data_IF_244340118254
#
_entry.id   IF_244340118254
#
_cell.length_a   1.000
_cell.length_b   1.000
_cell.length_c   1.000
_cell.angle_alpha   90.00
_cell.angle_beta   90.00
_cell.angle_gamma   90.00
#
_symmetry.space_group_name_H-M   'P 1'
#
loop_
_entity.id
_entity.type
_entity.pdbx_description
1 polymer ?
#
# COMPACT_ATOMS: atom_id res chain seq x y z
N UNK A 1 16.16 15.43 -7.75
CA UNK A 1 16.99 13.60 -8.05
C UNK A 1 16.18 13.01 -8.54
N UNK A 2 16.33 12.40 -10.04
CA UNK A 2 15.43 11.77 -10.45
C UNK A 2 15.36 10.29 -9.96
N UNK A 3 13.88 9.82 -11.02
CA UNK A 3 13.67 8.88 -10.26
C UNK A 3 14.23 7.50 -11.02
N UNK A 4 14.90 6.51 -10.53
CA UNK A 4 15.18 5.33 -11.10
C UNK A 4 15.23 4.02 -10.70
N UNK A 5 15.23 3.06 -11.22
CA UNK A 5 14.94 1.87 -11.17
C UNK A 5 16.00 0.84 -9.65
N UNK A 6 16.83 1.57 -9.29
CA UNK A 6 17.92 1.22 -8.65
C UNK A 6 16.92 2.28 -7.09
N UNK A 7 16.34 3.24 -7.30
CA UNK A 7 15.69 3.89 -6.36
C UNK A 7 14.28 3.08 -6.04
N UNK A 8 13.94 2.19 -7.01
CA UNK A 8 12.58 1.75 -6.73
C UNK A 8 12.55 0.64 -6.17
N UNK A 9 13.70 -0.19 -6.57
CA UNK A 9 13.70 -1.05 -5.22
C UNK A 9 13.72 -1.11 -4.16
N UNK A 10 14.46 0.19 -3.47
CA UNK A 10 14.26 0.77 -1.97
C UNK A 10 12.72 0.95 -1.92
N UNK A 11 12.40 1.51 -2.60
CA UNK A 11 10.69 2.46 -2.38
C UNK A 11 9.70 0.96 -2.24
N UNK A 12 9.83 0.06 -3.13
CA UNK A 12 8.93 -1.32 -2.88
C UNK A 12 9.17 -1.89 -1.69
N UNK A 13 9.95 -2.30 -1.46
CA UNK A 13 10.62 -3.09 -0.17
C UNK A 13 10.50 -2.12 0.51
N UNK A 14 10.27 -1.29 0.83
CA UNK A 14 9.20 -0.66 2.40
C UNK A 14 8.01 -0.38 1.74
N UNK A 15 7.31 -0.55 0.87
CA UNK A 15 5.97 -0.56 0.62
C UNK A 15 5.33 -1.76 0.75
N UNK A 16 6.29 -3.33 0.86
CA UNK A 16 5.81 -4.65 1.48
C UNK A 16 6.13 -4.51 2.76
N UNK A 17 7.04 -3.84 3.18
CA UNK A 17 7.39 -3.99 4.81
C UNK A 17 5.71 -3.23 5.37
N UNK A 18 5.09 -2.15 4.58
CA UNK A 18 3.68 -1.43 5.13
C UNK A 18 2.73 -2.74 4.84
N UNK A 19 2.22 -3.27 3.66
CA UNK A 19 2.01 -4.30 3.67
C UNK A 19 1.55 -5.36 4.37
N UNK A 20 2.94 -6.13 4.96
CA UNK A 20 3.23 -6.76 6.25
C UNK A 20 2.69 -6.39 7.66
N UNK A 21 2.79 -5.27 7.92
CA UNK A 21 2.51 -3.96 8.69
C UNK A 21 0.77 -4.35 9.17
N UNK A 22 0.16 -4.23 7.98
CA UNK A 22 -1.51 -4.19 7.65
C UNK A 22 -1.58 -5.38 8.27
N UNK A 23 -1.32 -6.38 7.67
CA UNK A 23 -1.68 -8.07 7.27
C UNK A 23 -1.85 -7.99 9.06
N UNK A 24 -0.40 -7.84 9.48
CA UNK A 24 -0.02 -8.15 10.82
C UNK A 24 -0.94 -7.18 12.00
N UNK A 25 -1.56 -5.97 11.68
CA UNK A 25 -2.37 -5.61 12.51
C UNK A 25 -3.70 -5.90 12.51
N UNK A 26 -4.19 -6.55 11.45
CA UNK A 26 -5.31 -7.36 11.34
C UNK A 26 -5.43 -8.42 12.34
N UNK A 27 -4.40 -9.26 11.68
CA UNK A 27 -4.28 -10.86 12.59
C UNK A 27 -4.58 -10.35 14.17
N UNK A 28 -3.72 -9.13 14.56
CA UNK A 28 -3.16 -8.91 15.90
C UNK A 28 -4.49 -8.37 16.38
N UNK A 29 -5.43 -7.25 15.79
CA UNK A 29 -6.47 -6.71 16.76
C UNK A 29 -7.67 -8.24 16.23
N UNK A 30 -7.69 -9.29 15.32
CA UNK A 30 -8.76 -10.10 15.02
C UNK A 30 -9.81 -9.67 14.14
N UNK A 31 -9.55 -8.82 13.38
CA UNK A 31 -10.43 -7.60 12.70
C UNK A 31 -10.51 -8.84 11.37
N UNK A 32 -11.23 -9.53 11.01
CA UNK A 32 -11.39 -10.11 10.31
C UNK A 32 -12.83 -10.06 8.98
N UNK A 33 -13.44 -9.07 9.62
CA UNK A 33 -14.83 -8.45 9.05
C UNK A 33 -14.86 -6.98 9.19
N UNK A 34 -15.30 -6.51 8.28
CA UNK A 34 -15.33 -4.57 8.09
C UNK A 34 -16.21 -4.30 9.26
N UNK A 35 -16.79 -4.77 9.94
CA UNK A 35 -17.43 -5.00 11.42
C UNK A 35 -16.56 -4.73 12.54
N UNK A 36 -16.12 -6.10 12.70
CA UNK A 36 -14.90 -5.92 13.73
C UNK A 36 -13.42 -4.36 13.15
N UNK A 37 -13.34 -4.58 12.32
CA UNK A 37 -12.13 -3.74 11.89
C UNK A 37 -12.68 -2.26 12.37
N UNK A 38 -14.28 -1.92 11.98
CA UNK A 38 -14.79 -0.75 12.54
C UNK A 38 -14.77 -0.53 14.08
N UNK A 39 -14.75 -1.40 14.90
CA UNK A 39 -15.11 -1.30 15.90
C UNK A 39 -13.54 -1.05 16.78
N UNK A 40 -12.65 -1.16 15.99
CA UNK A 40 -10.99 -1.28 16.35
C UNK A 40 -10.55 -0.56 15.76
N UNK A 41 -10.63 1.19 16.69
CA UNK A 41 -9.32 2.18 16.31
C UNK A 41 -8.11 2.05 16.18
N UNK A 42 -7.91 1.17 16.93
CA UNK A 42 -6.06 1.17 16.95
C UNK A 42 -5.84 0.33 15.67
N UNK A 43 -6.43 -0.58 15.31
CA UNK A 43 -6.22 -1.29 14.07
C UNK A 43 -6.85 -0.38 13.09
N UNK A 44 -7.59 0.40 12.58
CA UNK A 44 -7.84 1.76 12.03
C UNK A 44 -6.66 2.33 11.55
N UNK A 45 -6.40 2.78 12.43
CA UNK A 45 -5.49 4.38 13.03
C UNK A 45 -3.95 3.30 12.40
N UNK A 46 -3.37 2.10 12.78
CA UNK A 46 -2.35 1.89 12.17
C UNK A 46 -2.35 1.75 10.33
N UNK A 47 -3.31 0.92 10.40
CA UNK A 47 -3.96 0.76 8.83
C UNK A 47 -3.89 1.72 7.88
N UNK A 48 -4.62 3.15 8.25
CA UNK A 48 -4.50 4.53 8.29
C UNK A 48 -3.47 4.70 7.79
N UNK A 49 -2.87 4.80 8.49
CA UNK A 49 -1.05 5.31 8.79
C UNK A 49 -0.27 4.60 7.48
N UNK A 50 -0.26 3.24 7.54
CA UNK A 50 0.17 2.18 6.50
C UNK A 50 -0.24 2.57 4.83
N UNK A 51 -1.12 2.89 4.98
CA UNK A 51 -1.84 3.76 3.60
C UNK A 51 -1.45 4.98 3.03
N UNK A 52 -1.14 5.84 4.30
CA UNK A 52 -0.26 7.16 4.04
C UNK A 52 1.22 6.65 3.68
N UNK A 53 1.70 6.08 4.31
CA UNK A 53 2.73 5.69 3.92
C UNK A 53 3.54 5.56 2.42
N UNK A 54 2.73 3.69 2.16
CA UNK A 54 2.40 3.63 0.72
C UNK A 54 2.12 4.73 -0.43
N UNK A 55 1.07 5.72 -0.14
CA UNK A 55 0.92 6.61 -1.09
C UNK A 55 2.15 7.92 -0.91
N UNK A 56 2.85 7.99 0.04
CA UNK A 56 3.65 8.86 -0.04
C UNK A 56 5.35 8.05 -0.68
N UNK A 57 5.42 7.07 -0.43
CA UNK A 57 6.26 6.07 -1.32
C UNK A 57 5.73 5.56 -2.77
N UNK A 58 4.80 5.58 -3.09
CA UNK A 58 3.91 5.25 -4.54
C UNK A 58 4.83 6.32 -5.77
N UNK A 59 4.74 7.24 -4.96
CA UNK A 59 4.86 8.89 -6.02
C UNK A 59 6.58 8.84 -6.06
N UNK A 60 6.96 8.24 -4.82
CA UNK A 60 8.59 8.17 -5.43
C UNK A 60 8.83 7.28 -6.54
N UNK A 61 8.21 6.25 -7.18
CA UNK A 61 8.35 5.35 -8.21
C UNK A 61 8.32 5.89 -9.47
N UNK A 62 9.48 5.38 -10.15
CA UNK A 62 9.17 5.50 -11.76
C UNK A 62 7.83 5.52 -12.46
N UNK A 63 7.15 5.83 -13.45
CA UNK A 63 6.02 5.63 -13.75
C UNK A 63 5.67 4.24 -14.08
N UNK A 64 6.40 4.04 -15.09
CA UNK A 64 6.49 2.24 -14.65
C UNK A 64 6.76 1.26 -13.81
N UNK A 65 7.08 1.20 -12.90
CA UNK A 65 7.41 1.16 -11.65
C UNK A 65 5.85 1.02 -10.84
N UNK A 66 5.44 2.07 -10.96
CA UNK A 66 4.26 2.48 -10.16
C UNK A 66 2.61 2.08 -11.53
N UNK A 67 2.98 2.23 -12.67
CA UNK A 67 1.83 1.24 -13.56
C UNK A 67 1.65 -0.13 -13.21
N UNK A 68 2.10 -0.97 -13.17
CA UNK A 68 2.58 -1.98 -12.73
C UNK A 68 1.76 -2.51 -10.96
N UNK A 69 1.72 -1.74 -10.30
CA UNK A 69 1.15 -1.68 -9.06
C UNK A 69 -0.81 -1.27 -9.34
N UNK A 70 -1.58 -2.43 -9.44
CA UNK A 70 -2.78 -2.12 -9.94
C UNK A 70 -3.65 -1.37 -8.42
N UNK A 71 -3.55 -2.06 -7.78
CA UNK A 71 -4.03 -1.68 -6.42
C UNK A 71 -3.98 -0.32 -5.91
N UNK A 72 -2.62 0.39 -6.03
CA UNK A 72 -2.47 1.56 -6.03
C UNK A 72 -2.39 2.53 -7.44
N UNK A 73 -1.85 2.25 -8.60
CA UNK A 73 -2.47 3.23 -9.70
C UNK A 73 -4.07 3.18 -10.46
N UNK A 74 -4.66 2.20 -10.61
CA UNK A 74 -5.99 2.06 -10.96
C UNK A 74 -6.73 1.97 -10.00
N UNK A 75 -6.52 1.49 -8.40
CA UNK A 75 -7.12 0.96 -7.56
C UNK A 75 -7.85 2.38 -6.58
N UNK A 76 -8.49 1.99 -5.66
CA UNK A 76 -8.64 3.04 -4.89
C UNK A 76 -7.74 4.01 -3.74
N UNK A 77 -6.49 3.92 -3.95
CA UNK A 77 -5.72 4.92 -2.98
C UNK A 77 -5.93 6.34 -3.10
N UNK A 78 -6.35 7.16 -4.14
CA UNK A 78 -6.63 8.33 -3.62
C UNK A 78 -7.50 8.60 -3.26
N UNK A 79 -8.62 7.92 -3.44
CA UNK A 79 -9.46 8.10 -2.41
C UNK A 79 -9.84 8.17 -1.07
N UNK A 80 -9.34 6.73 -0.62
CA UNK A 80 -8.93 6.48 0.26
C UNK A 80 -8.00 7.22 1.32
N UNK A 81 -6.91 7.79 0.51
CA UNK A 81 -5.84 8.76 1.06
C UNK A 81 -6.86 9.74 1.56
N UNK A 82 -7.68 10.58 0.54
CA UNK A 82 -8.58 11.99 0.84
C UNK A 82 -9.28 11.68 2.39
N UNK A 83 -9.70 10.19 2.50
CA UNK A 83 -10.55 9.66 2.99
C UNK A 83 -10.20 9.50 4.65
N UNK A 84 -8.35 9.13 4.64
CA UNK A 84 -8.05 9.17 5.63
C UNK A 84 -7.55 10.88 6.07
N UNK A 85 -6.75 11.95 5.04
CA UNK A 85 -6.35 12.91 5.66
C UNK A 85 -7.45 13.86 5.75
N UNK A 86 -8.53 13.54 5.68
CA UNK A 86 -9.52 14.71 5.96
C UNK A 86 -10.29 14.28 7.16
N UNK A 87 -10.12 12.77 7.70
CA UNK A 87 -10.75 12.68 8.94
C UNK A 87 -12.75 12.00 8.37
N UNK A 88 -12.41 11.10 7.11
CA UNK A 88 -13.70 11.00 6.83
C UNK A 88 -13.61 9.67 7.14
N UNK A 89 -12.96 8.85 7.89
CA UNK A 89 -12.32 7.96 8.12
C UNK A 89 -13.94 7.04 8.36
N UNK A 90 -14.46 8.01 9.79
CA UNK A 90 -15.84 7.70 10.04
C UNK A 90 -17.26 7.84 9.34
N UNK A 91 -16.77 8.27 8.01
CA UNK A 91 -17.96 8.18 7.62
C UNK A 91 -18.00 6.64 6.27
N UNK A 92 -16.84 6.44 6.16
CA UNK A 92 -17.09 5.40 5.29
C UNK A 92 -15.88 4.15 5.92
N UNK A 93 -16.30 3.57 6.76
CA UNK A 93 -14.73 2.37 7.63
C UNK A 93 -14.93 1.52 6.56
N UNK A 94 -15.89 1.04 5.45
CA UNK A 94 -16.18 0.35 4.63
C UNK A 94 -14.85 0.25 3.54
N UNK A 95 -15.23 1.52 2.97
CA UNK A 95 -14.44 1.51 1.77
C UNK A 95 -12.68 1.64 2.77
N UNK A 96 -12.62 1.66 3.63
CA UNK A 96 -11.07 1.88 4.40
C UNK A 96 -10.52 0.17 4.54
N UNK A 97 -11.79 -0.54 4.89
CA UNK A 97 -11.52 -1.95 5.11
C UNK A 97 -11.26 -2.69 3.69
N UNK A 98 -12.12 -2.28 2.78
CA UNK A 98 -11.89 -3.21 1.31
C UNK A 98 -10.51 -3.03 1.13
N UNK A 99 -10.10 -1.28 1.12
CA UNK A 99 -8.95 -0.56 0.28
C UNK A 99 -7.84 -1.93 1.59
N UNK A 100 -7.77 -1.82 2.62
CA UNK A 100 -6.90 -2.58 3.37
C UNK A 100 -7.21 -4.05 2.90
N UNK A 101 -7.83 -4.71 2.44
CA UNK A 101 -7.59 -6.12 1.79
C UNK A 101 -6.99 -5.96 0.53
N UNK A 102 -7.34 -5.41 -0.14
CA UNK A 102 -6.40 -5.18 -1.65
C UNK A 102 -5.12 -5.10 -1.39
N UNK A 103 -4.76 -4.36 -0.41
CA UNK A 103 -3.67 -4.56 0.54
C UNK A 103 -2.50 -5.71 0.62
N UNK A 104 -3.80 -6.29 1.25
CA UNK A 104 -2.76 -8.12 1.61
C UNK A 104 -3.31 -8.68 0.86
N UNK A 105 -3.84 -8.97 -0.39
CA UNK A 105 -4.38 -9.92 -1.15
C UNK A 105 -3.26 -10.68 -1.95
N UNK A 106 -2.85 -11.34 -1.93
CA UNK A 106 -1.50 -12.48 -2.87
C UNK A 106 -1.08 -12.00 -3.93
N UNK A 107 -2.24 -11.03 -4.77
CA UNK A 107 -2.34 -10.76 -5.98
C UNK A 107 -1.10 -9.20 -6.20
N UNK A 108 -1.58 -8.38 -4.94
CA UNK A 108 -1.09 -7.47 -4.57
C UNK A 108 0.74 -7.59 -3.87
N UNK A 109 1.04 -8.52 -3.39
CA UNK A 109 2.07 -8.84 -2.82
C UNK A 109 2.98 -9.48 -4.00
N UNK A 110 2.14 -10.12 -4.94
CA UNK A 110 3.13 -10.47 -6.36
C UNK A 110 3.11 -9.79 -7.24
N UNK A 111 2.54 -8.67 -7.56
CA UNK A 111 3.17 -6.80 -8.38
C UNK A 111 4.25 -6.80 -7.55
N UNK A 112 4.01 -6.31 -6.18
CA UNK A 112 5.12 -5.68 -5.66
C UNK A 112 6.56 -6.17 -5.62
N UNK A 113 6.40 -8.03 -5.28
CA UNK A 113 7.67 -8.39 -5.38
C UNK A 113 8.10 -8.97 -7.00
N UNK A 114 7.34 -9.18 -8.10
CA UNK A 114 7.41 -9.53 -9.23
C UNK A 114 8.56 -7.71 -9.49
N UNK A 115 7.97 -6.48 -9.52
CA UNK A 115 8.62 -5.17 -9.56
C UNK A 115 10.01 -5.26 -8.98
N UNK A 116 9.72 -5.98 -7.56
CA UNK A 116 11.32 -5.63 -7.07
C UNK A 116 12.51 -6.36 -8.01
N UNK A 117 12.19 -7.33 -8.01
CA UNK A 117 12.85 -8.43 -9.19
C UNK A 117 13.30 -7.56 -10.53
N UNK A 118 12.07 -7.40 -11.43
CA UNK A 118 12.14 -6.63 -12.29
C UNK A 118 13.39 -5.78 -12.34
N UNK A 119 13.04 -4.66 -11.26
CA UNK A 119 14.16 -2.92 -10.77
C UNK A 119 15.50 -3.52 -10.35
N UNK A 120 15.75 -4.92 -9.89
CA UNK A 120 16.88 -5.42 -9.18
C UNK A 120 17.71 -6.01 -10.50
N UNK A 121 16.99 -6.61 -11.71
CA UNK A 121 17.79 -7.57 -12.67
C UNK A 121 17.67 -5.84 -13.73
N UNK A 122 17.76 -4.97 -14.07
CA UNK A 122 17.40 -3.58 -15.02
C UNK A 122 18.10 -2.37 -14.60
N UNK A 123 18.68 -2.29 -13.27
CA UNK A 123 18.92 -1.34 -12.42
C UNK A 123 20.45 -0.53 -13.08
N UNK A 124 20.75 -1.95 -13.59
CA UNK A 124 22.30 -0.78 -14.26
C UNK A 124 22.24 -1.25 -16.10
N UNK A 125 21.30 -1.42 -16.62
CA UNK A 125 20.79 -1.55 -18.00
C UNK A 125 20.63 0.22 -18.39
N UNK A 126 21.25 1.05 -17.76
CA UNK A 126 21.00 2.58 -18.22
C UNK A 126 21.96 3.26 -17.40
N UNK A 127 23.33 3.20 -17.12
CA UNK A 127 24.46 3.26 -16.91
C UNK A 127 25.11 3.29 -18.36
#
# INVERSE_FOLDING_TARGET
MGKTLARDVQVLLKILTYMDKIKSALKRYQCKTSFEFALNEDCMDICSFCILQIDSLSRQLTTDSYQVLNFISTGNLVPVRNMIAHDYIKLNRQVLFSFVQDCIQNGSYDQVKNRIKYCQEHKNANE
#
